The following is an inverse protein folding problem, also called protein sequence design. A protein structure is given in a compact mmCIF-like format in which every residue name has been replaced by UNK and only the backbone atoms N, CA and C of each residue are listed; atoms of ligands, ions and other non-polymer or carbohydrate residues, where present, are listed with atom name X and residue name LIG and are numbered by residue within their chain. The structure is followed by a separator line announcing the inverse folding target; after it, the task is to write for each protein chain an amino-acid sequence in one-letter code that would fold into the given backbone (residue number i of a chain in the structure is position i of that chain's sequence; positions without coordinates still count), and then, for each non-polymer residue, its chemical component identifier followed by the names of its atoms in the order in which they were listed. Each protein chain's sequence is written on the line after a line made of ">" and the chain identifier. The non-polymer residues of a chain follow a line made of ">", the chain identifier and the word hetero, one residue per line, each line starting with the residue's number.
data_IF_925523255583
#
_entry.id   IF_925523255583
#
_cell.length_a   1.000
_cell.length_b   1.000
_cell.length_c   1.000
_cell.angle_alpha   90.00
_cell.angle_beta   90.00
_cell.angle_gamma   90.00
#
_symmetry.space_group_name_H-M   'P 1'
#
loop_
_entity.id
_entity.type
_entity.pdbx_description
1 polymer ?
#
# COMPACT_ATOMS: atom_id res chain seq x y z
N UNK A 1 -35.14 -32.81 26.39
CA UNK A 1 -33.92 -32.56 26.73
C UNK A 1 -32.93 -32.42 25.53
N UNK A 2 -33.17 -34.15 24.49
CA UNK A 2 -32.24 -33.73 23.81
C UNK A 2 -31.96 -32.46 22.63
N UNK A 3 -33.44 -31.79 22.39
CA UNK A 3 -33.46 -30.94 21.46
C UNK A 3 -32.94 -29.76 22.05
N UNK A 4 -33.04 -29.06 23.33
CA UNK A 4 -31.91 -28.55 24.30
C UNK A 4 -30.12 -28.54 23.98
N UNK A 5 -29.86 -29.68 23.86
CA UNK A 5 -28.68 -30.19 23.56
C UNK A 5 -28.09 -29.92 22.32
N UNK A 6 -29.11 -29.90 21.69
CA UNK A 6 -28.73 -29.33 19.86
C UNK A 6 -28.77 -28.17 20.07
N UNK A 7 -29.80 -27.50 20.13
CA UNK A 7 -29.60 -25.78 19.94
C UNK A 7 -28.73 -25.40 20.87
N UNK A 8 -28.36 -25.87 22.17
CA UNK A 8 -26.77 -25.13 22.72
C UNK A 8 -25.55 -25.47 21.49
N UNK A 9 -25.49 -26.77 21.28
CA UNK A 9 -24.44 -27.04 20.03
C UNK A 9 -24.60 -26.24 19.19
N UNK A 10 -25.64 -26.18 18.53
CA UNK A 10 -26.00 -24.75 16.99
C UNK A 10 -25.54 -23.78 17.54
N UNK A 11 -25.92 -23.06 18.93
CA UNK A 11 -25.50 -21.83 19.36
C UNK A 11 -23.97 -21.74 19.40
N UNK A 12 -23.77 -22.58 19.87
CA UNK A 12 -22.20 -22.57 19.98
C UNK A 12 -21.18 -22.58 18.37
N UNK A 13 -21.84 -23.29 17.71
CA UNK A 13 -21.11 -23.30 16.19
C UNK A 13 -21.54 -22.00 15.36
N UNK A 14 -22.69 -21.42 15.64
CA UNK A 14 -22.87 -19.81 15.47
C UNK A 14 -21.81 -19.02 15.97
N UNK A 15 -21.87 -18.82 16.84
CA UNK A 15 -20.38 -18.06 17.87
C UNK A 15 -19.08 -17.93 17.09
N UNK A 16 -19.01 -19.31 17.50
CA UNK A 16 -17.49 -19.80 16.68
C UNK A 16 -17.53 -18.89 14.82
N UNK A 17 -18.50 -19.38 14.38
CA UNK A 17 -18.59 -18.81 12.94
C UNK A 17 -18.61 -17.44 13.14
N UNK A 18 -19.31 -16.78 14.18
CA UNK A 18 -19.17 -15.17 14.17
C UNK A 18 -17.84 -14.51 14.37
N UNK A 19 -17.26 -15.56 15.19
CA UNK A 19 -16.26 -14.96 15.53
C UNK A 19 -14.96 -15.06 14.38
N UNK A 20 -15.57 -16.15 13.62
CA UNK A 20 -13.78 -16.88 12.33
C UNK A 20 -14.62 -15.23 11.55
N UNK A 21 -15.56 -14.79 11.19
CA UNK A 21 -16.04 -14.20 9.79
C UNK A 21 -15.74 -12.82 10.20
N UNK A 22 -15.78 -11.97 11.84
CA UNK A 22 -15.64 -10.77 12.30
C UNK A 22 -13.89 -10.86 12.35
N UNK A 23 -13.16 -12.23 12.37
CA UNK A 23 -11.41 -12.07 12.95
C UNK A 23 -10.82 -11.75 10.94
N UNK A 24 -11.72 -12.53 10.10
CA UNK A 24 -11.10 -12.44 8.85
C UNK A 24 -11.27 -11.13 8.18
N UNK A 25 -12.37 -10.21 8.75
CA UNK A 25 -13.11 -9.05 8.17
C UNK A 25 -11.42 -7.90 9.11
N UNK A 26 -11.75 -8.32 10.07
CA UNK A 26 -10.39 -7.41 11.02
C UNK A 26 -9.01 -7.16 10.61
N UNK A 27 -8.46 -8.54 10.02
CA UNK A 27 -7.33 -8.52 9.02
C UNK A 27 -7.52 -8.14 8.23
N UNK A 28 -8.57 -8.89 6.75
CA UNK A 28 -8.61 -8.16 5.13
C UNK A 28 -8.63 -6.30 5.55
N UNK A 29 -9.43 -6.01 6.21
CA UNK A 29 -9.80 -4.90 5.93
C UNK A 29 -8.85 -3.93 6.00
N UNK A 30 -7.81 -3.11 5.21
CA UNK A 30 -7.08 -2.39 5.52
C UNK A 30 -7.35 -1.49 6.34
N UNK A 31 -6.43 -1.10 7.61
CA UNK A 31 -6.77 -0.33 8.28
C UNK A 31 -5.66 0.71 7.81
N UNK A 32 -5.84 2.26 8.30
CA UNK A 32 -5.68 3.13 8.54
C UNK A 32 -4.00 3.08 9.55
N UNK A 33 -3.08 3.32 8.94
CA UNK A 33 -1.55 3.00 9.59
C UNK A 33 -1.50 4.21 10.92
N UNK A 34 -2.00 4.00 11.71
CA UNK A 34 -2.27 5.08 13.27
C UNK A 34 -0.72 5.16 13.49
N UNK A 35 0.41 4.40 13.34
CA UNK A 35 1.78 4.89 13.82
C UNK A 35 2.67 4.25 12.26
N UNK A 36 3.70 4.65 12.39
CA UNK A 36 4.91 4.57 11.43
C UNK A 36 5.88 4.05 11.96
N UNK A 37 6.21 2.66 12.06
CA UNK A 37 7.20 2.06 12.03
C UNK A 37 8.46 2.36 11.08
N UNK A 38 9.84 2.72 11.96
CA UNK A 38 10.97 2.80 11.42
C UNK A 38 11.53 1.36 10.38
N UNK A 39 12.18 1.47 9.44
CA UNK A 39 12.62 0.58 8.40
C UNK A 39 11.36 -0.91 7.88
N UNK A 40 10.37 0.37 8.07
CA UNK A 40 9.56 -0.92 7.37
C UNK A 40 8.93 0.29 5.87
N UNK A 41 9.14 -0.90 4.95
CA UNK A 41 8.47 -0.65 3.75
C UNK A 41 6.84 -0.48 3.45
N UNK A 42 6.14 1.08 3.75
CA UNK A 42 4.73 1.44 2.98
C UNK A 42 4.74 1.09 1.65
N UNK A 43 3.89 0.34 1.35
CA UNK A 43 2.96 0.37 -0.10
C UNK A 43 1.76 0.99 -0.21
N UNK A 44 1.55 2.36 -1.05
CA UNK A 44 -0.27 2.09 -1.50
C UNK A 44 -0.68 1.24 -1.88
N UNK A 45 -1.77 0.79 -1.23
CA UNK A 45 -2.68 -0.37 -1.89
C UNK A 45 -2.73 -1.37 -0.21
N UNK A 46 -3.69 -2.01 -0.12
CA UNK A 46 -4.36 -3.13 0.89
C UNK A 46 -2.97 -3.54 1.98
N UNK A 47 -3.10 -3.09 3.28
CA UNK A 47 -2.20 -3.93 4.18
C UNK A 47 -1.30 -5.30 3.84
N UNK A 48 -0.51 -5.62 3.30
CA UNK A 48 0.50 -6.49 3.08
C UNK A 48 0.45 -7.15 1.24
N UNK A 49 -0.62 -6.81 0.53
CA UNK A 49 -0.73 -7.33 -0.90
C UNK A 49 0.00 -6.01 -1.95
N UNK A 50 0.09 -6.48 -3.26
CA UNK A 50 1.00 -6.20 -4.24
C UNK A 50 -0.30 -5.40 -4.78
N UNK A 51 0.22 -4.29 -5.07
CA UNK A 51 -1.18 -3.05 -5.70
C UNK A 51 -1.20 -3.68 -7.30
N UNK A 52 -2.88 -3.84 -7.27
CA UNK A 52 -3.04 -4.01 -8.55
C UNK A 52 -3.07 -3.02 -9.71
N UNK A 53 -3.02 -3.58 -10.95
CA UNK A 53 -2.48 -2.60 -12.43
C UNK A 53 -2.91 -1.09 -12.51
N UNK A 54 -4.05 -0.94 -11.82
CA UNK A 54 -4.95 0.81 -12.03
C UNK A 54 -4.48 1.49 -10.29
N UNK A 55 -3.78 0.63 -9.22
CA UNK A 55 -3.81 1.45 -8.12
C UNK A 55 -2.33 2.07 -8.12
N UNK A 56 -2.19 3.61 -7.29
CA UNK A 56 -1.11 3.90 -7.15
C UNK A 56 -0.11 2.97 -6.67
N UNK A 57 1.47 2.95 -6.78
CA UNK A 57 2.38 2.01 -6.43
C UNK A 57 3.27 3.44 -5.71
N UNK A 58 3.24 3.54 -4.11
CA UNK A 58 3.90 4.01 -3.79
C UNK A 58 4.47 3.56 -3.04
N UNK A 59 6.48 3.50 -2.64
CA UNK A 59 6.93 2.46 -1.51
C UNK A 59 7.23 3.90 -0.83
N UNK A 60 7.28 3.96 0.56
CA UNK A 60 7.68 4.98 1.85
C UNK A 60 8.34 3.95 2.87
N UNK A 61 10.06 3.81 2.85
CA UNK A 61 10.30 4.00 3.97
C UNK A 61 10.98 4.74 5.29
N UNK A 62 10.39 4.78 6.13
CA UNK A 62 11.12 6.10 7.09
C UNK A 62 12.25 5.36 8.02
N UNK A 63 13.77 6.04 7.81
CA UNK A 63 14.80 5.06 8.91
C UNK A 63 14.77 6.18 9.79
N UNK A 64 16.09 5.43 10.60
CA UNK A 64 16.54 5.54 12.09
C UNK A 64 17.49 6.86 12.39
N UNK A 65 17.90 7.40 11.11
CA UNK A 65 18.85 8.44 10.94
C UNK A 65 18.02 9.58 10.66
N UNK A 66 16.48 9.34 10.41
CA UNK A 66 15.51 10.87 10.06
C UNK A 66 15.81 10.88 8.83
N UNK A 67 15.88 9.95 7.89
CA UNK A 67 16.07 9.82 6.32
C UNK A 67 15.04 8.89 5.82
N UNK A 68 14.50 9.10 5.01
CA UNK A 68 13.41 8.39 4.25
C UNK A 68 14.17 7.74 2.28
N UNK A 69 13.07 7.18 2.06
CA UNK A 69 13.30 6.61 1.00
C UNK A 69 12.03 6.54 0.38
N UNK A 70 11.08 7.29 -0.84
CA UNK A 70 9.92 7.20 -1.48
C UNK A 70 10.20 6.55 -2.86
N UNK A 71 9.63 5.97 -2.95
CA UNK A 71 9.41 5.46 -4.75
C UNK A 71 8.31 5.78 -5.08
N UNK A 72 7.76 5.93 -5.95
CA UNK A 72 6.60 6.37 -7.01
C UNK A 72 6.72 5.63 -7.85
N UNK A 73 6.28 4.27 -8.72
CA UNK A 73 6.14 3.76 -9.78
C UNK A 73 5.27 4.07 -10.77
N UNK A 74 5.12 5.09 -11.90
CA UNK A 74 4.21 5.40 -12.59
C UNK A 74 4.14 4.26 -13.85
N UNK A 75 5.29 3.29 -13.69
CA UNK A 75 5.33 2.56 -14.81
C UNK A 75 4.30 1.59 -15.88
N UNK A 76 3.32 1.24 -14.75
CA UNK A 76 2.61 0.23 -15.37
C UNK A 76 0.85 0.71 -15.32
N UNK A 77 0.91 1.79 -15.55
CA UNK A 77 -0.81 2.97 -16.39
C UNK A 77 -1.13 2.22 -17.62
N UNK A 78 -2.41 2.73 -18.15
CA UNK A 78 -2.67 1.97 -19.20
C UNK A 78 -1.87 3.15 -20.39
N UNK A 79 -1.76 3.04 -21.94
CA UNK A 79 -1.19 3.72 -22.46
C UNK A 79 -2.13 5.55 -22.54
N UNK A 80 -3.08 5.05 -22.81
CA UNK A 80 -3.75 6.53 -22.90
C UNK A 80 -3.52 6.99 -21.59
N UNK A 81 -3.29 6.80 -20.87
CA UNK A 81 -2.69 7.55 -18.79
C UNK A 81 -1.60 8.27 -19.60
N UNK A 82 -0.77 7.72 -20.36
CA UNK A 82 0.39 8.75 -20.96
C UNK A 82 0.36 9.82 -21.87
N UNK A 83 1.12 10.97 -21.33
CA UNK A 83 1.28 12.68 -22.08
C UNK A 83 -0.72 12.41 -21.90
N UNK A 84 -1.80 12.68 -21.04
CA UNK A 84 -2.66 13.16 -21.28
C UNK A 84 -2.55 14.74 -21.44
N UNK A 85 -1.96 15.42 -20.60
CA UNK A 85 -1.41 16.68 -20.59
C UNK A 85 -0.11 17.28 -21.87
N UNK A 86 -0.18 16.49 -22.70
CA UNK A 86 0.65 17.01 -23.91
C UNK A 86 2.31 17.05 -23.58
N UNK A 87 2.57 16.47 -22.28
CA UNK A 87 4.23 16.83 -21.84
C UNK A 87 4.93 15.74 -22.10
N UNK A 88 4.71 14.63 -23.02
CA UNK A 88 5.70 13.32 -23.52
C UNK A 88 5.52 12.39 -22.74
N UNK A 89 4.96 12.23 -21.24
CA UNK A 89 5.33 11.48 -20.23
C UNK A 89 4.94 10.07 -21.28
N UNK A 90 5.80 9.34 -20.67
CA UNK A 90 6.29 7.63 -21.07
C UNK A 90 5.94 6.88 -19.13
N UNK A 91 6.27 6.00 -19.53
CA UNK A 91 6.02 5.39 -17.73
C UNK A 91 7.85 5.56 -17.17
N UNK A 92 7.82 5.44 -16.17
CA UNK A 92 8.55 6.14 -15.24
C UNK A 92 8.41 5.77 -14.09
N UNK A 93 9.66 5.92 -13.06
CA UNK A 93 9.95 5.28 -11.39
C UNK A 93 10.72 6.33 -10.77
N UNK A 94 10.10 6.95 -10.22
CA UNK A 94 10.73 8.27 -9.54
C UNK A 94 10.98 7.65 -8.01
N UNK A 95 12.06 7.84 -7.49
CA UNK A 95 13.05 8.25 -6.49
C UNK A 95 13.44 9.02 -5.81
N UNK A 96 12.80 9.62 -4.20
CA UNK A 96 13.63 10.44 -3.83
C UNK A 96 14.18 10.16 -2.34
N UNK A 97 15.01 10.76 -2.05
CA UNK A 97 16.21 10.39 -1.02
C UNK A 97 15.46 12.34 -0.20
N UNK A 98 15.40 11.76 1.12
CA UNK A 98 16.10 12.76 2.29
C UNK A 98 15.85 12.72 3.32
N UNK A 99 15.45 13.88 4.24
CA UNK A 99 14.97 14.05 5.47
C UNK A 99 13.83 14.51 5.98
N UNK A 100 13.06 13.68 6.99
CA UNK A 100 12.26 13.48 7.85
C UNK A 100 11.77 14.37 9.34
N UNK A 101 11.25 15.21 9.38
CA UNK A 101 10.98 15.33 11.04
C UNK A 101 9.64 15.56 11.47
N UNK A 102 9.22 15.35 12.50
CA UNK A 102 7.72 14.71 13.40
C UNK A 102 7.92 16.05 14.13
N UNK A 103 6.24 16.35 13.31
CA UNK A 103 5.73 17.73 14.25
C UNK A 103 4.15 17.48 14.68
N UNK A 104 4.13 17.86 15.84
CA UNK A 104 2.50 17.51 16.23
C UNK A 104 1.98 16.13 15.51
N UNK A 105 2.79 15.22 15.69
CA UNK A 105 2.74 13.80 15.19
C UNK A 105 2.30 13.95 13.93
N UNK A 106 2.66 14.68 12.66
CA UNK A 106 2.85 14.34 11.50
C UNK A 106 4.36 13.97 11.64
N UNK A 107 4.20 13.54 9.78
CA UNK A 107 5.76 12.81 9.51
C UNK A 107 6.06 14.15 8.31
N UNK A 108 6.56 15.20 8.18
CA UNK A 108 7.36 16.36 7.58
C UNK A 108 8.75 15.61 6.83
N UNK A 109 8.00 15.31 5.38
CA UNK A 109 9.00 14.61 4.28
C UNK A 109 9.50 15.93 3.81
N UNK A 110 11.02 16.09 3.17
CA UNK A 110 11.92 17.00 3.16
C UNK A 110 12.39 16.61 1.87
N UNK A 111 12.69 16.52 0.69
CA UNK A 111 13.26 15.69 -0.25
C UNK A 111 14.51 16.51 -0.51
N UNK A 112 15.93 15.87 -1.16
CA UNK A 112 16.99 16.46 -1.04
C UNK A 112 17.38 16.05 -2.48
N UNK A 113 17.40 14.63 -2.30
CA UNK A 113 17.88 14.18 -3.59
C UNK A 113 16.43 13.24 -4.40
N UNK A 114 16.53 13.35 -5.96
CA UNK A 114 15.68 12.67 -6.63
C UNK A 114 16.44 12.40 -7.70
N UNK A 115 15.78 10.56 -8.15
CA UNK A 115 16.09 9.93 -9.06
C UNK A 115 15.07 9.43 -9.98
N UNK A 116 14.98 9.42 -10.88
CA UNK A 116 14.10 8.83 -12.47
C UNK A 116 14.77 7.64 -12.89
N UNK A 117 14.23 6.63 -13.31
CA UNK A 117 13.93 5.55 -14.24
C UNK A 117 13.16 5.52 -15.24
N UNK A 118 13.04 6.48 -16.28
CA UNK A 118 12.57 6.21 -17.77
C UNK A 118 12.28 5.19 -18.02
N UNK A 119 11.19 4.65 -18.91
CA UNK A 119 11.39 3.43 -19.88
C UNK A 119 10.57 4.40 -21.40
N UNK A 120 10.91 4.19 -22.33
CA UNK A 120 11.47 4.49 -23.85
C UNK A 120 9.27 4.11 -24.24
N UNK A 121 8.94 3.01 -23.96
CA UNK A 121 7.77 2.72 -24.79
C UNK A 121 7.01 1.89 -23.39
N UNK A 122 5.87 1.74 -23.09
CA UNK A 122 5.13 0.86 -22.33
C UNK A 122 5.45 -0.80 -22.70
N UNK A 123 5.36 -0.88 -23.88
CA UNK A 123 5.80 -2.32 -23.87
C UNK A 123 6.65 -3.07 -22.91
N UNK A 124 8.02 -1.69 -22.57
CA UNK A 124 9.42 -2.69 -21.60
C UNK A 124 8.64 -2.82 -20.36
N UNK A 125 7.37 -2.36 -19.54
CA UNK A 125 7.15 -2.20 -18.61
C UNK A 125 6.12 -3.06 -18.14
N UNK A 126 5.04 -2.99 -19.28
CA UNK A 126 4.21 -4.81 -19.31
C UNK A 126 5.00 -6.01 -18.63
N UNK A 127 4.38 -6.80 -17.73
CA UNK A 127 4.91 -7.72 -17.20
C UNK A 127 3.92 -8.73 -17.95
N UNK A 128 4.57 -9.95 -18.57
CA UNK A 128 3.46 -11.25 -19.00
C UNK A 128 2.54 -11.22 -17.36
#
# INVERSE_FOLDING_TARGET
>A
MVRLTEHKKAIVVCIILIFIITTMVDVMLPKRTTEIKKNTVYMSGVYLEYPDKDDPRYYLEFKDDNTYVLMYDDSRRREENYNEDGDGSHPRIWIYFGKYEVKNNNYLIKPTESGMVGFKDTANVKKL
#
